data_IF_837926787231
#
_entry.id   IF_837926787231
#
_cell.length_a   1.000
_cell.length_b   1.000
_cell.length_c   1.000
_cell.angle_alpha   90.00
_cell.angle_beta   90.00
_cell.angle_gamma   90.00
#
_symmetry.space_group_name_H-M   'P 1'
#
loop_
_entity.id
_entity.type
_entity.pdbx_description
1 polymer ?
#
# COMPACT_ATOMS: atom_id res chain seq x y z
N UNK A 1 -50.59 9.94 35.08
CA UNK A 1 -49.13 9.88 35.17
C UNK A 1 -48.43 8.17 34.82
N UNK A 2 -49.97 7.13 34.48
CA UNK A 2 -49.22 5.73 34.31
C UNK A 2 -48.81 5.74 33.21
N UNK A 3 -49.78 6.01 32.00
CA UNK A 3 -49.43 6.69 30.43
C UNK A 3 -48.22 6.85 29.92
N UNK A 4 -47.71 8.05 30.79
CA UNK A 4 -46.23 7.89 31.06
C UNK A 4 -45.01 7.36 31.11
N UNK A 5 -45.38 5.90 32.14
CA UNK A 5 -44.75 5.63 32.92
C UNK A 5 -44.73 4.06 31.70
N UNK A 6 -46.08 4.04 31.16
CA UNK A 6 -46.28 2.79 30.37
C UNK A 6 -44.96 3.18 28.98
N UNK A 7 -45.35 4.42 28.75
CA UNK A 7 -44.50 5.05 27.04
C UNK A 7 -42.94 4.80 27.57
N UNK A 8 -42.39 4.84 28.90
CA UNK A 8 -41.13 5.19 29.00
C UNK A 8 -40.55 3.41 28.80
N UNK A 9 -41.49 2.77 29.22
CA UNK A 9 -40.93 0.81 29.26
C UNK A 9 -41.31 0.55 28.09
N UNK A 10 -42.13 1.12 26.56
CA UNK A 10 -42.20 0.58 25.50
C UNK A 10 -40.44 0.80 24.43
N UNK A 11 -40.85 -0.18 23.98
CA UNK A 11 -39.05 -0.22 23.10
C UNK A 11 -38.67 0.75 22.59
N UNK A 12 -39.98 1.89 22.02
CA UNK A 12 -39.76 2.57 21.45
C UNK A 12 -39.24 4.25 21.81
N UNK A 13 -39.28 4.35 23.25
CA UNK A 13 -38.62 5.35 23.54
C UNK A 13 -37.13 4.98 23.81
N UNK A 14 -36.36 3.78 24.12
CA UNK A 14 -34.99 3.46 24.34
C UNK A 14 -34.26 3.58 22.99
N UNK A 15 -35.09 3.37 21.74
CA UNK A 15 -34.59 3.36 20.38
C UNK A 15 -34.72 4.57 19.71
N UNK A 16 -36.08 5.47 19.75
CA UNK A 16 -35.52 7.04 19.68
C UNK A 16 -34.80 8.12 20.08
N UNK A 17 -34.31 7.89 22.21
CA UNK A 17 -33.47 8.19 22.39
C UNK A 17 -32.22 7.61 21.78
N UNK A 18 -31.62 6.34 21.60
CA UNK A 18 -30.42 5.96 20.80
C UNK A 18 -30.22 6.63 19.62
N UNK A 19 -31.30 6.73 18.74
CA UNK A 19 -31.29 7.61 17.84
C UNK A 19 -30.92 9.00 17.95
N UNK A 20 -31.45 9.59 18.67
CA UNK A 20 -30.76 11.08 19.08
C UNK A 20 -29.75 11.06 19.90
N UNK A 21 -29.22 10.39 20.22
CA UNK A 21 -27.64 10.19 20.73
C UNK A 21 -26.69 9.85 19.89
N UNK A 22 -27.15 8.58 18.70
CA UNK A 22 -26.37 8.87 18.10
C UNK A 22 -26.35 9.84 16.93
N UNK A 23 -27.13 10.57 16.82
CA UNK A 23 -26.90 11.39 16.23
C UNK A 23 -26.19 12.81 16.25
N UNK A 24 -26.27 13.41 17.72
CA UNK A 24 -25.62 13.95 18.11
C UNK A 24 -24.12 13.33 18.33
N UNK A 25 -23.81 12.15 18.67
CA UNK A 25 -22.18 11.32 18.82
C UNK A 25 -21.92 12.06 17.33
N UNK A 26 -22.55 11.11 16.30
CA UNK A 26 -21.83 10.82 14.95
C UNK A 26 -21.77 12.17 14.58
N UNK A 27 -20.02 11.95 13.50
CA UNK A 27 -19.49 12.94 12.50
C UNK A 27 -20.65 12.57 11.60
N UNK A 28 -21.01 13.81 10.76
CA UNK A 28 -21.13 14.08 9.94
C UNK A 28 -21.05 13.05 8.64
N UNK A 29 -21.37 12.77 7.90
CA UNK A 29 -21.41 11.90 6.60
C UNK A 29 -19.94 12.42 5.52
N UNK A 30 -20.11 13.83 5.39
CA UNK A 30 -19.06 14.81 4.29
C UNK A 30 -17.74 13.79 4.85
N UNK A 31 -18.00 14.80 6.51
CA UNK A 31 -16.52 14.99 7.51
C UNK A 31 -16.06 13.40 7.30
N UNK A 32 -16.78 12.53 7.15
CA UNK A 32 -15.83 11.11 7.45
C UNK A 32 -15.73 10.89 5.95
N UNK A 33 -16.80 10.87 5.12
CA UNK A 33 -15.86 10.69 3.49
C UNK A 33 -14.29 11.69 3.58
N UNK A 34 -14.68 12.76 3.72
CA UNK A 34 -13.16 13.54 3.78
C UNK A 34 -12.53 13.13 4.37
N UNK A 35 -11.98 12.44 5.16
CA UNK A 35 -10.97 11.91 6.51
C UNK A 35 -11.01 10.40 5.65
N UNK A 36 -11.69 9.83 5.33
CA UNK A 36 -11.28 8.26 4.41
C UNK A 36 -10.59 8.99 2.86
N UNK A 37 -10.95 9.98 2.25
CA UNK A 37 -10.54 10.41 1.07
C UNK A 37 -8.88 10.79 1.50
N UNK A 38 -9.17 11.78 2.32
CA UNK A 38 -7.31 11.93 2.73
C UNK A 38 -6.27 10.28 3.11
N UNK A 39 -7.10 10.04 4.02
CA UNK A 39 -6.69 8.56 4.58
C UNK A 39 -5.71 8.12 3.19
N UNK A 40 -6.99 7.50 2.12
CA UNK A 40 -6.60 6.94 1.03
C UNK A 40 -5.38 7.59 0.13
N UNK A 41 -5.58 9.12 -0.32
CA UNK A 41 -4.55 9.94 -0.51
C UNK A 41 -3.16 9.87 0.15
N UNK A 42 -2.73 10.19 1.11
CA UNK A 42 -2.26 9.92 2.14
C UNK A 42 -1.31 8.44 1.87
N UNK A 43 -2.04 7.28 2.02
CA UNK A 43 -1.46 5.92 1.82
C UNK A 43 -0.92 5.68 0.04
N UNK A 44 -1.94 5.97 -0.92
CA UNK A 44 -1.34 6.34 -2.18
C UNK A 44 0.03 7.24 -2.43
N UNK A 45 -0.24 8.20 -1.54
CA UNK A 45 1.01 9.00 -1.40
C UNK A 45 2.38 8.30 -1.00
N UNK A 46 2.19 7.42 0.01
CA UNK A 46 3.91 6.53 0.77
C UNK A 46 3.76 5.91 -0.47
N UNK A 47 3.10 5.02 -1.16
CA UNK A 47 3.58 4.21 -2.03
C UNK A 47 4.08 4.87 -2.84
N UNK A 48 3.92 5.85 -3.69
CA UNK A 48 4.32 6.42 -4.96
C UNK A 48 5.47 6.66 -4.27
N UNK A 49 5.92 7.26 -3.23
CA UNK A 49 7.43 7.42 -3.20
C UNK A 49 8.28 6.50 -2.64
N UNK A 50 7.87 5.79 -2.07
CA UNK A 50 8.31 3.91 -2.18
C UNK A 50 8.74 3.35 -3.47
N UNK A 51 7.28 3.23 -4.50
CA UNK A 51 7.98 3.46 -6.01
C UNK A 51 9.32 4.09 -6.27
N UNK A 52 9.03 5.29 -6.11
CA UNK A 52 9.79 6.13 -6.64
C UNK A 52 11.12 5.82 -6.64
N UNK A 53 11.74 5.51 -5.19
CA UNK A 53 12.84 5.13 -4.61
C UNK A 53 13.22 3.97 -4.84
N UNK A 54 12.36 2.83 -5.12
CA UNK A 54 12.85 1.58 -6.15
C UNK A 54 13.38 1.87 -7.81
N UNK A 55 12.46 2.16 -8.05
CA UNK A 55 12.92 3.11 -9.42
C UNK A 55 14.25 3.67 -9.36
N UNK A 56 14.55 4.73 -8.53
CA UNK A 56 16.08 5.08 -8.88
C UNK A 56 16.89 4.55 -8.44
N UNK A 57 16.96 3.23 -7.84
CA UNK A 57 18.13 1.83 -7.33
C UNK A 57 18.32 1.65 -8.89
N UNK A 58 16.61 1.18 -9.75
CA UNK A 58 16.95 0.40 -11.11
C UNK A 58 17.54 1.21 -12.23
N UNK A 59 17.76 2.77 -11.79
CA UNK A 59 18.39 3.26 -12.70
C UNK A 59 19.72 3.45 -12.58
N UNK A 60 20.25 3.58 -11.07
CA UNK A 60 21.36 3.86 -10.76
C UNK A 60 22.47 2.67 -11.12
N UNK A 61 21.43 1.73 -11.19
CA UNK A 61 21.84 0.44 -11.73
C UNK A 61 22.28 0.07 -12.99
N UNK A 62 21.20 0.29 -14.04
CA UNK A 62 20.91 0.71 -15.74
C UNK A 62 22.45 1.63 -16.03
N UNK A 63 22.41 2.86 -15.54
CA UNK A 63 23.50 3.83 -15.36
C UNK A 63 25.24 3.45 -15.03
N UNK A 64 25.15 2.64 -14.20
CA UNK A 64 26.22 1.35 -13.51
C UNK A 64 26.74 0.86 -14.54
N UNK A 65 25.69 0.11 -15.32
CA UNK A 65 26.30 -1.19 -16.37
C UNK A 65 26.46 -0.17 -17.57
N UNK A 66 25.76 0.36 -18.07
CA UNK A 66 25.71 1.25 -19.20
C UNK A 66 26.84 2.19 -19.95
N UNK A 67 27.21 2.96 -18.14
CA UNK A 67 28.44 3.91 -18.40
C UNK A 67 29.61 2.65 -18.91
N UNK A 68 29.94 2.01 -17.72
CA UNK A 68 30.89 0.61 -17.58
C UNK A 68 30.78 -0.25 -18.88
N UNK A 69 30.02 0.34 -19.88
CA UNK A 69 29.88 -0.90 -21.06
C UNK A 69 29.59 -2.28 -20.77
N UNK A 70 29.40 -2.87 -19.83
CA UNK A 70 28.59 -3.86 -19.58
C UNK A 70 27.30 -4.15 -19.86
N UNK A 71 27.52 -5.64 -20.22
CA UNK A 71 25.67 -6.19 -20.56
C UNK A 71 25.14 -6.41 -19.67
N UNK A 72 24.01 -6.11 -20.29
CA UNK A 72 22.71 -5.99 -18.84
C UNK A 72 22.34 -7.71 -18.85
N UNK A 73 21.80 -8.36 -19.94
CA UNK A 73 21.82 -9.14 -20.03
C UNK A 73 22.69 -10.61 -19.78
N UNK A 74 22.63 -11.64 -19.86
CA UNK A 74 23.49 -12.85 -19.97
C UNK A 74 23.13 -13.65 -20.94
N UNK A 75 24.08 -14.69 -21.70
CA UNK A 75 24.03 -15.63 -23.28
C UNK A 75 22.83 -16.10 -22.89
N UNK A 76 22.26 -16.67 -21.98
CA UNK A 76 20.77 -17.49 -21.45
C UNK A 76 20.59 -17.07 -20.19
N UNK A 77 19.13 -16.59 -20.18
CA UNK A 77 18.30 -15.90 -19.12
C UNK A 77 17.58 -17.12 -18.42
N UNK A 78 17.69 -18.46 -18.55
CA UNK A 78 16.80 -19.48 -18.43
C UNK A 78 17.29 -19.53 -16.79
N UNK A 79 16.62 -20.09 -16.01
CA UNK A 79 17.06 -20.00 -14.60
C UNK A 79 18.17 -21.26 -13.84
N UNK A 80 18.23 -22.18 -14.92
CA UNK A 80 19.36 -23.55 -14.76
C UNK A 80 20.98 -22.73 -15.31
N UNK A 81 20.61 -21.24 -16.37
CA UNK A 81 21.78 -20.54 -16.33
C UNK A 81 22.78 -19.98 -15.34
N UNK A 82 23.69 -20.54 -15.30
CA UNK A 82 24.78 -19.52 -14.51
C UNK A 82 24.68 -18.22 -14.47
N UNK A 83 24.69 -17.79 -15.88
CA UNK A 83 25.14 -16.20 -16.36
C UNK A 83 23.61 -16.20 -16.80
N UNK A 84 22.73 -14.99 -15.88
CA UNK A 84 21.20 -14.76 -16.21
C UNK A 84 21.38 -13.42 -16.59
N UNK A 85 22.44 -12.68 -16.32
CA UNK A 85 22.51 -11.34 -16.67
C UNK A 85 23.19 -10.28 -15.38
N UNK A 86 23.82 -9.58 -15.55
CA UNK A 86 24.67 -8.86 -14.36
C UNK A 86 23.39 -7.65 -14.08
N UNK A 87 22.80 -7.20 -14.82
CA UNK A 87 21.56 -6.81 -13.84
C UNK A 87 20.78 -7.58 -12.93
N UNK A 88 20.36 -8.72 -13.45
CA UNK A 88 19.81 -9.47 -12.58
C UNK A 88 20.37 -10.00 -11.22
N UNK A 89 21.54 -10.32 -11.47
CA UNK A 89 22.40 -10.71 -10.48
C UNK A 89 22.70 -9.48 -9.49
N UNK A 90 22.91 -8.34 -9.96
CA UNK A 90 23.05 -7.09 -9.39
C UNK A 90 22.22 -6.47 -7.99
N UNK A 91 20.88 -6.70 -8.97
CA UNK A 91 19.45 -6.67 -7.87
C UNK A 91 19.61 -7.32 -7.53
N UNK A 92 19.72 -8.81 -6.89
CA UNK A 92 19.32 -9.82 -6.70
C UNK A 92 20.42 -9.32 -5.73
N UNK A 93 21.59 -9.24 -5.37
CA UNK A 93 22.81 -9.00 -4.47
C UNK A 93 22.68 -7.85 -3.08
N UNK A 94 21.82 -6.58 -4.08
CA UNK A 94 21.44 -5.43 -3.34
C UNK A 94 20.35 -5.48 -2.60
N UNK A 95 19.40 -6.66 -2.98
CA UNK A 95 17.75 -6.78 -2.12
C UNK A 95 19.01 -8.06 -0.97
N UNK A 96 19.81 -8.25 -0.85
CA UNK A 96 20.11 -8.55 0.72
C UNK A 96 20.98 -7.49 1.72
N UNK A 97 20.84 -6.14 0.88
CA UNK A 97 21.50 -5.48 1.81
C UNK A 97 20.50 -4.07 1.92
N UNK A 98 19.36 -3.93 0.76
CA UNK A 98 17.85 -2.71 1.12
C UNK A 98 16.88 -4.03 1.35
N UNK A 99 15.97 -3.69 2.09
CA UNK A 99 14.88 -3.84 3.14
C UNK A 99 13.75 -3.48 1.65
N UNK A 100 13.91 -2.23 1.42
CA UNK A 100 12.86 -1.84 0.64
C UNK A 100 12.94 -2.75 -0.99
N UNK A 101 14.13 -2.67 -1.62
CA UNK A 101 14.38 -3.23 -2.51
C UNK A 101 13.60 -4.71 -2.19
N UNK A 102 14.03 -5.20 -1.50
CA UNK A 102 13.62 -6.83 -0.82
C UNK A 102 12.57 -6.99 -0.79
N UNK A 103 11.87 -5.91 0.01
CA UNK A 103 9.84 -6.05 -0.14
C UNK A 103 9.87 -6.11 -1.54
N UNK A 104 10.19 -5.14 -2.20
CA UNK A 104 9.40 -5.20 -3.40
C UNK A 104 9.44 -6.08 -4.21
N UNK A 105 10.69 -6.68 -4.31
CA UNK A 105 10.79 -8.19 -5.21
C UNK A 105 10.22 -9.30 -4.56
N UNK A 106 9.42 -9.59 -3.12
CA UNK A 106 8.75 -10.16 -2.96
C UNK A 106 7.52 -10.19 -2.85
N UNK A 107 7.12 -8.85 -2.70
CA UNK A 107 5.67 -8.92 -2.60
C UNK A 107 5.03 -7.77 -3.45
N UNK A 108 5.93 -7.36 -4.72
CA UNK A 108 5.67 -7.05 -5.82
C UNK A 108 4.24 -7.59 -6.63
N UNK A 109 4.06 -6.95 -7.82
CA UNK A 109 2.72 -7.30 -8.00
C UNK A 109 3.71 -8.39 -9.47
N UNK A 110 3.20 -9.39 -9.52
CA UNK A 110 3.81 -10.51 -10.27
C UNK A 110 3.16 -10.33 -11.53
N UNK A 111 2.82 -9.53 -12.52
CA UNK A 111 2.39 -8.99 -13.84
C UNK A 111 2.80 -10.48 -14.79
N UNK A 112 3.80 -11.45 -14.52
CA UNK A 112 3.88 -12.93 -15.19
C UNK A 112 3.28 -13.75 -14.55
N UNK A 113 2.17 -14.45 -14.72
CA UNK A 113 2.21 -16.47 -14.83
C UNK A 113 2.46 -16.33 -16.06
#
# INVERSE_FOLDING_TARGET
TSKFREHQLTKTHPNSTNSLTDFLQSKPIDIILDENNEQSRSQKEIQRLKNRQIMNRLIDITLCLGIGGRPFRGKNEKDSSFNKGLFKDIVTLLSKYDPLLKSHLDSGPKNSS
#
